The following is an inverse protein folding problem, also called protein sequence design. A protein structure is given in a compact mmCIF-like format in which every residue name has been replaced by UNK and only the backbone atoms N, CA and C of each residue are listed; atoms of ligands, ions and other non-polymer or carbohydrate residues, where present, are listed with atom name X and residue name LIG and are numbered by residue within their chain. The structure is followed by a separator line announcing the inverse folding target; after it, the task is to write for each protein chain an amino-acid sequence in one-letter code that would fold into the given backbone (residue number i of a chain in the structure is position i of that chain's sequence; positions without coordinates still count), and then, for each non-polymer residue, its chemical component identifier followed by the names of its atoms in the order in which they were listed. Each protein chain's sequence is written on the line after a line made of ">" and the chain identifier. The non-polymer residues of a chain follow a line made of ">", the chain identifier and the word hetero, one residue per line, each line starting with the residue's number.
data_IF_436039398299
#
_entry.id   IF_436039398299
#
_cell.length_a   1.000
_cell.length_b   1.000
_cell.length_c   1.000
_cell.angle_alpha   90.00
_cell.angle_beta   90.00
_cell.angle_gamma   90.00
#
_symmetry.space_group_name_H-M   'P 1'
#
loop_
_entity.id
_entity.type
_entity.pdbx_description
1 polymer ?
#
# COMPACT_ATOMS: atom_id res chain seq x y z
N UNK A 1 -7.03 -15.74 7.13
CA UNK A 1 -5.40 -15.15 6.76
C UNK A 1 -4.73 -14.94 7.92
N UNK A 2 -3.81 -15.76 8.35
CA UNK A 2 -3.02 -15.25 9.44
C UNK A 2 -1.68 -14.15 9.18
N UNK A 3 -1.95 -14.27 7.76
CA UNK A 3 -0.73 -12.95 7.23
C UNK A 3 -1.63 -11.43 7.35
N UNK A 4 -2.73 -11.12 7.41
CA UNK A 4 -2.89 -9.92 7.33
C UNK A 4 -2.94 -9.35 8.56
N UNK A 5 -2.77 -9.58 10.11
CA UNK A 5 -3.04 -9.58 11.44
C UNK A 5 -1.75 -9.32 11.16
N UNK A 6 -0.20 -9.71 10.47
CA UNK A 6 1.05 -9.29 10.66
C UNK A 6 1.08 -8.08 10.06
N UNK A 7 0.55 -7.36 9.21
CA UNK A 7 0.67 -6.29 8.56
C UNK A 7 0.95 -5.24 9.68
N UNK A 8 0.26 -4.86 10.40
CA UNK A 8 0.77 -3.81 11.67
C UNK A 8 2.43 -3.63 11.86
N UNK A 9 2.73 -5.20 12.10
CA UNK A 9 4.33 -5.40 12.63
C UNK A 9 4.91 -4.75 11.57
N UNK A 10 4.44 -5.52 10.31
CA UNK A 10 5.64 -5.03 9.18
C UNK A 10 5.55 -3.72 9.38
N UNK A 11 4.16 -2.86 9.01
CA UNK A 11 4.17 -1.44 8.79
C UNK A 11 4.97 -0.65 9.76
N UNK A 12 4.90 -1.08 10.96
CA UNK A 12 5.79 -0.24 12.26
C UNK A 12 7.12 -0.45 11.65
N UNK A 13 7.79 -1.79 11.27
CA UNK A 13 9.00 -1.45 10.88
C UNK A 13 9.51 -0.42 10.11
N UNK A 14 9.08 -0.75 9.07
CA UNK A 14 9.27 0.49 7.77
C UNK A 14 9.09 1.80 8.30
N UNK A 15 7.44 2.20 9.55
CA UNK A 15 7.56 3.75 10.00
C UNK A 15 8.31 4.13 10.80
N UNK A 16 8.78 3.33 11.27
CA UNK A 16 10.33 3.68 12.22
C UNK A 16 11.17 3.79 11.45
N UNK A 17 11.72 3.30 10.27
CA UNK A 17 12.86 3.62 9.19
C UNK A 17 12.75 4.67 9.02
N UNK A 18 11.92 5.07 8.39
CA UNK A 18 11.46 6.05 7.44
C UNK A 18 9.53 6.37 6.99
N UNK A 19 9.50 7.18 8.47
CA UNK A 19 7.97 7.51 7.80
C UNK A 19 7.17 8.36 6.34
N UNK A 20 7.98 8.77 5.90
CA UNK A 20 7.86 9.50 4.64
C UNK A 20 7.32 8.23 3.16
N UNK A 21 8.08 7.12 3.48
CA UNK A 21 7.96 5.97 2.65
C UNK A 21 6.53 5.64 2.35
N UNK A 22 5.84 5.69 1.10
CA UNK A 22 4.72 5.81 1.00
C UNK A 22 4.59 3.35 0.67
N UNK A 23 3.32 3.45 1.37
CA UNK A 23 3.41 2.47 1.63
C UNK A 23 1.95 1.33 1.08
N UNK A 24 2.28 0.25 -0.15
CA UNK A 24 0.90 -0.61 -0.72
C UNK A 24 0.73 -1.02 0.05
N UNK A 25 -0.59 -1.66 0.35
CA UNK A 25 -1.00 -2.98 0.96
C UNK A 25 -1.63 -3.81 -0.05
N UNK A 26 -0.47 -5.13 -0.47
CA UNK A 26 -1.54 -5.69 -1.58
C UNK A 26 -1.87 -7.10 -1.40
N UNK A 27 -2.68 -7.86 -1.28
CA UNK A 27 -3.37 -8.98 -1.12
C UNK A 27 -3.08 -9.27 -2.44
N UNK A 28 -2.22 -11.35 -2.50
CA UNK A 28 -1.42 -11.63 -3.15
C UNK A 28 -2.61 -13.19 -4.01
N UNK A 29 -2.50 -13.55 -4.62
CA UNK A 29 -2.99 -15.15 -5.32
C UNK A 29 -4.54 -14.38 -5.21
N UNK A 30 -5.28 -13.58 -6.26
CA UNK A 30 -6.41 -13.47 -6.53
C UNK A 30 -6.93 -14.53 -7.19
N UNK A 31 -6.32 -15.26 -7.58
CA UNK A 31 -7.01 -16.16 -7.77
C UNK A 31 -7.63 -17.64 -7.14
N UNK A 32 -7.16 -17.64 -6.27
CA UNK A 32 -7.09 -18.50 -5.26
C UNK A 32 -8.51 -17.88 -4.10
N UNK A 33 -9.08 -16.78 -4.52
CA UNK A 33 -9.79 -16.00 -3.28
C UNK A 33 -11.18 -16.09 -4.05
N UNK A 34 -12.36 -16.02 -3.74
CA UNK A 34 -13.40 -15.87 -3.77
C UNK A 34 -14.06 -14.65 -3.76
N UNK A 35 -15.02 -13.92 -3.83
CA UNK A 35 -16.16 -12.68 -3.30
C UNK A 35 -15.95 -12.15 -2.39
N UNK A 36 -15.74 -12.86 -1.49
CA UNK A 36 -16.07 -13.28 0.01
C UNK A 36 -14.77 -12.65 1.01
N UNK A 37 -14.20 -13.91 0.26
CA UNK A 37 -12.22 -13.30 0.59
C UNK A 37 -12.10 -11.67 0.09
N UNK A 38 -11.99 -11.85 -1.01
CA UNK A 38 -11.58 -10.47 -1.50
C UNK A 38 -12.36 -8.95 -0.75
N UNK A 39 -14.00 -8.67 -0.30
CA UNK A 39 -14.67 -8.09 -0.01
C UNK A 39 -14.01 -8.26 2.01
N UNK A 40 -13.78 -9.51 2.22
CA UNK A 40 -13.32 -9.39 3.66
C UNK A 40 -11.83 -8.69 3.92
N UNK A 41 -11.17 -9.19 2.62
CA UNK A 41 -9.43 -8.05 2.79
C UNK A 41 -9.78 -6.71 2.40
N UNK A 42 -10.66 -5.83 2.06
CA UNK A 42 -10.98 -4.46 1.86
C UNK A 42 -12.03 -4.20 3.51
N UNK A 43 -12.84 -4.66 4.09
CA UNK A 43 -12.69 -4.60 5.08
C UNK A 43 -11.97 -4.70 6.31
N UNK A 44 -11.09 -5.69 6.37
CA UNK A 44 -9.58 -5.72 7.17
C UNK A 44 -9.19 -4.39 6.83
N UNK A 45 -8.66 -4.15 5.78
CA UNK A 45 -8.00 -3.01 5.37
C UNK A 45 -8.25 -1.19 5.89
N UNK A 46 -9.85 -1.49 5.73
CA UNK A 46 -10.52 -0.27 6.15
C UNK A 46 -10.45 0.13 8.04
N UNK A 47 -10.19 -1.33 8.08
CA UNK A 47 -10.55 -1.58 9.50
C UNK A 47 -8.63 -0.81 10.24
N UNK A 48 -8.00 -1.75 9.80
CA UNK A 48 -6.34 -1.33 9.30
C UNK A 48 -6.52 0.22 9.74
N UNK A 49 -6.80 0.99 8.58
CA UNK A 49 -6.39 2.06 8.19
C UNK A 49 -7.02 3.27 9.58
N UNK A 50 -7.95 2.74 10.35
CA UNK A 50 -8.73 3.42 11.19
C UNK A 50 -8.32 3.15 12.38
N UNK A 51 -7.55 2.02 12.88
CA UNK A 51 -7.19 1.69 14.28
C UNK A 51 -5.20 1.57 14.26
N UNK A 52 -4.30 2.18 12.95
CA UNK A 52 -3.66 1.77 12.94
C UNK A 52 -2.99 3.62 12.75
N UNK A 53 -1.89 3.83 14.14
CA UNK A 53 -1.83 5.34 14.11
C UNK A 53 -0.85 5.67 13.16
N UNK A 54 -0.94 6.95 12.43
CA UNK A 54 -0.34 7.85 11.29
C UNK A 54 -0.35 7.01 10.24
N UNK A 55 -1.39 6.39 10.03
CA UNK A 55 -1.34 5.71 8.53
C UNK A 55 -1.80 6.25 7.31
N UNK A 56 -1.15 7.95 7.26
CA UNK A 56 -1.20 8.43 6.10
C UNK A 56 -0.44 8.46 5.02
N UNK A 57 0.87 7.50 5.00
CA UNK A 57 1.66 7.11 4.31
C UNK A 57 1.24 5.66 3.77
N UNK A 58 0.19 5.77 4.10
CA UNK A 58 -0.99 4.05 3.43
C UNK A 58 -1.24 4.85 2.28
N UNK A 59 -1.33 4.59 1.03
CA UNK A 59 -1.48 5.25 -0.29
C UNK A 59 -2.99 4.35 -0.64
N UNK A 60 -2.32 2.90 -1.07
CA UNK A 60 -3.46 2.32 -1.46
C UNK A 60 -3.49 0.26 -0.74
N UNK A 61 -4.78 0.11 -1.25
CA UNK A 61 -4.88 -1.66 -1.67
C UNK A 61 -5.10 -2.15 -2.38
N UNK A 62 -4.32 -3.15 -2.96
CA UNK A 62 -4.00 -3.63 -4.07
C UNK A 62 -4.65 -5.25 -3.99
N UNK A 63 -5.65 -6.43 -4.54
CA UNK A 63 -6.08 -7.52 -4.54
C UNK A 63 -5.46 -7.86 -6.07
N UNK A 64 -4.35 -8.85 -6.36
CA UNK A 64 -3.95 -8.93 -7.78
C UNK A 64 -3.75 -10.17 -7.60
N UNK A 65 -3.30 -10.69 -8.89
CA UNK A 65 -2.42 -12.07 -9.22
C UNK A 65 -1.53 -12.01 -9.92
N UNK A 66 -0.55 -12.29 -9.91
CA UNK A 66 0.44 -12.62 -9.90
C UNK A 66 0.69 -13.62 -11.13
N UNK A 67 -0.30 -15.09 -10.98
CA UNK A 67 -0.49 -16.44 -11.89
C UNK A 67 -1.31 -15.73 -13.12
N UNK A 68 -2.25 -14.96 -12.98
CA UNK A 68 -3.40 -14.21 -13.80
C UNK A 68 -2.28 -13.17 -14.59
N UNK A 69 -1.53 -12.62 -14.61
CA UNK A 69 -1.51 -10.78 -14.17
C UNK A 69 -2.78 -9.71 -14.21
N UNK A 70 -3.61 -10.51 -13.01
CA UNK A 70 -4.57 -9.51 -12.86
C UNK A 70 -4.29 -8.41 -12.03
N UNK A 71 -4.34 -7.10 -12.43
CA UNK A 71 -3.99 -6.16 -11.63
C UNK A 71 -2.93 -5.79 -11.02
N UNK A 72 -1.81 -6.47 -11.61
CA UNK A 72 -0.05 -6.41 -11.60
C UNK A 72 -0.02 -5.02 -12.37
N UNK A 73 -0.12 -4.45 -13.43
CA UNK A 73 0.08 -3.44 -13.90
C UNK A 73 -0.16 -1.96 -13.50
N UNK A 74 -1.37 -2.19 -13.42
CA UNK A 74 -1.91 -1.09 -12.19
C UNK A 74 -1.30 -0.96 -10.95
N UNK A 75 -1.10 -2.12 -10.36
CA UNK A 75 0.00 -2.12 -8.84
C UNK A 75 0.94 -0.95 -9.64
N UNK A 76 1.64 -1.71 -10.36
CA UNK A 76 3.19 -0.76 -10.84
C UNK A 76 3.17 0.52 -11.26
N UNK A 77 2.14 0.76 -12.03
CA UNK A 77 1.56 1.93 -12.64
C UNK A 77 1.68 2.94 -11.62
N UNK A 78 0.65 2.68 -10.48
CA UNK A 78 0.68 3.13 -9.48
C UNK A 78 1.66 3.52 -8.36
N UNK A 79 2.75 2.49 -8.57
CA UNK A 79 3.85 2.58 -7.87
C UNK A 79 4.75 3.85 -8.55
N UNK A 80 4.54 3.85 -9.88
CA UNK A 80 5.35 4.96 -10.36
C UNK A 80 4.90 6.14 -10.88
N UNK A 81 3.59 6.38 -10.65
CA UNK A 81 2.56 7.54 -10.31
C UNK A 81 3.27 8.23 -8.89
N UNK A 82 3.33 7.34 -7.79
CA UNK A 82 3.63 7.75 -6.35
C UNK A 82 4.88 7.89 -6.71
N UNK A 83 5.73 7.62 -6.93
CA UNK A 83 7.00 7.80 -6.69
C UNK A 83 7.56 9.15 -7.81
N UNK A 84 6.87 9.36 -8.82
CA UNK A 84 7.02 10.66 -9.31
C UNK A 84 6.66 11.54 -8.75
N UNK A 85 5.46 11.52 -7.91
CA UNK A 85 4.83 12.41 -7.00
C UNK A 85 5.53 13.24 -5.77
N UNK A 86 6.43 11.86 -5.16
CA UNK A 86 7.04 12.43 -4.11
C UNK A 86 8.42 13.14 -4.47
N UNK A 87 8.83 12.83 -5.64
CA UNK A 87 10.27 13.52 -6.55
C UNK A 87 9.77 14.84 -6.85
N UNK A 88 8.75 15.39 -7.68
CA UNK A 88 8.38 16.79 -7.63
C UNK A 88 7.96 17.28 -6.42
N UNK A 89 7.69 16.37 -5.25
CA UNK A 89 7.65 17.08 -3.80
C UNK A 89 8.90 17.78 -3.68
N UNK A 90 9.94 17.17 -3.66
CA UNK A 90 11.15 17.28 -3.14
C UNK A 90 12.12 18.50 -3.97
N UNK A 91 11.69 18.23 -5.26
CA UNK A 91 12.43 19.62 -6.39
C UNK A 91 11.68 20.39 -5.91
N UNK A 92 10.20 20.71 -5.57
CA UNK A 92 9.66 22.17 -5.19
C UNK A 92 10.42 22.54 -4.12
N UNK A 93 10.85 21.75 -2.64
CA UNK A 93 11.15 22.44 -1.68
C UNK A 93 12.78 22.71 -1.63
N UNK A 94 13.34 22.01 -2.64
CA UNK A 94 14.67 22.81 -2.88
C UNK A 94 14.77 24.11 -3.62
N UNK A 95 13.76 23.98 -4.30
CA UNK A 95 13.74 25.52 -5.24
C UNK A 95 13.19 27.14 -4.60
N UNK A 96 12.83 26.18 -3.37
CA UNK A 96 11.75 27.26 -2.40
C UNK A 96 13.05 27.79 -1.33
N UNK A 97 13.98 27.17 -1.66
CA UNK A 97 15.17 27.39 -0.43
C UNK A 97 16.00 28.31 -0.65
N UNK A 98 16.30 28.85 -2.21
CA UNK A 98 17.23 29.79 -2.86
C UNK A 98 16.73 30.79 -3.17
#
# INVERSE_FOLDING_TARGET
>A
YPSFLSIPKWYNLIYHENPMIPVFVVGTKKDLADEGIIKKSEENFEDLRKNLPNSRNIIAHFCISAKTGEGVDELFTKCEETIQYYYSLEDTINVQVE
#
